data_IF_427947779448
#
_entry.id   IF_427947779448
#
_cell.length_a   1.000
_cell.length_b   1.000
_cell.length_c   1.000
_cell.angle_alpha   90.00
_cell.angle_beta   90.00
_cell.angle_gamma   90.00
#
_symmetry.space_group_name_H-M   'P 1'
#
loop_
_entity.id
_entity.type
_entity.pdbx_description
1 polymer ?
#
# COMPACT_ATOMS: atom_id res chain seq x y z
N UNK A 1 37.92 4.64 -1.02
CA UNK A 1 36.10 5.19 -1.36
C UNK A 1 35.56 4.39 -2.35
N UNK A 2 34.30 3.13 -2.42
CA UNK A 2 32.96 3.14 -2.18
C UNK A 2 32.68 2.89 -1.21
N UNK A 3 31.64 2.82 -0.41
CA UNK A 3 30.40 2.30 0.55
C UNK A 3 30.04 0.77 -0.29
N UNK A 4 29.24 0.15 -0.21
CA UNK A 4 28.98 -0.43 0.94
C UNK A 4 28.36 -1.99 0.49
N UNK A 5 28.27 -2.66 1.60
CA UNK A 5 27.79 -4.09 1.60
C UNK A 5 26.25 -4.28 1.59
N UNK A 6 25.64 -5.66 1.60
CA UNK A 6 25.35 -6.13 0.69
C UNK A 6 23.56 -6.46 0.98
N UNK A 7 22.02 -5.66 0.32
CA UNK A 7 21.30 -5.61 0.54
C UNK A 7 20.36 -6.92 -0.06
N UNK A 8 19.82 -7.71 1.02
CA UNK A 8 19.43 -9.35 1.45
C UNK A 8 18.40 -9.68 -0.04
N UNK A 9 18.80 -11.07 0.17
CA UNK A 9 18.17 -12.14 -1.04
C UNK A 9 16.67 -11.93 -0.59
N UNK A 10 15.49 -11.72 -1.93
CA UNK A 10 14.52 -11.27 -2.07
C UNK A 10 13.98 -12.82 -1.71
N UNK A 11 13.04 -13.22 -0.57
CA UNK A 11 12.01 -14.53 -0.75
C UNK A 11 10.64 -14.07 0.04
N UNK A 12 9.60 -13.57 -0.49
CA UNK A 12 7.85 -13.90 -0.42
C UNK A 12 7.41 -13.25 1.09
N UNK A 13 6.35 -13.11 0.66
CA UNK A 13 5.31 -12.69 -0.33
C UNK A 13 4.09 -11.77 0.25
N UNK A 14 3.95 -11.77 -0.95
CA UNK A 14 2.79 -12.74 -1.81
C UNK A 14 2.00 -11.72 -2.91
N UNK A 15 2.01 -11.69 -4.21
CA UNK A 15 1.96 -10.56 -5.24
C UNK A 15 2.55 -9.15 -4.74
N UNK A 16 3.50 -8.73 -5.50
CA UNK A 16 3.15 -6.90 -6.01
C UNK A 16 1.73 -6.96 -6.04
N UNK A 17 1.23 -6.48 -5.04
CA UNK A 17 -0.34 -6.04 -5.26
C UNK A 17 0.09 -4.54 -5.81
N UNK A 18 -0.04 -4.65 -7.02
CA UNK A 18 0.18 -3.14 -7.71
C UNK A 18 -1.10 -2.13 -7.12
N UNK A 19 -1.49 -1.81 -6.22
CA UNK A 19 -2.16 -0.71 -5.64
C UNK A 19 -2.67 -0.19 -7.39
N UNK A 20 -3.94 0.05 -7.37
CA UNK A 20 -4.26 1.29 -8.61
C UNK A 20 -5.07 2.06 -7.96
N UNK A 21 -5.61 2.72 -8.51
CA UNK A 21 -6.83 4.30 -8.59
C UNK A 21 -7.60 3.30 -8.87
N UNK A 22 -8.68 3.19 -7.85
CA UNK A 22 -9.71 2.33 -8.23
C UNK A 22 -10.38 1.15 -7.62
N UNK A 23 -8.88 0.43 -7.21
CA UNK A 23 -8.94 -0.63 -6.15
C UNK A 23 -9.61 -0.62 -4.62
N UNK A 24 -10.16 -1.79 -4.66
CA UNK A 24 -11.04 -1.85 -2.78
C UNK A 24 -9.81 -2.88 -2.82
N UNK A 25 -9.75 -1.61 -1.13
CA UNK A 25 -8.66 -2.35 -0.11
C UNK A 25 -9.65 -2.17 1.59
N UNK A 26 -8.90 -3.47 2.55
CA UNK A 26 -9.69 -3.33 3.51
C UNK A 26 -8.19 -3.16 4.27
N UNK A 27 -8.50 -1.84 4.99
CA UNK A 27 -7.78 -1.66 6.00
C UNK A 27 -8.34 -2.28 7.65
N UNK A 28 -7.48 -2.52 8.47
CA UNK A 28 -7.67 -3.39 9.73
C UNK A 28 -8.20 -2.34 10.49
N UNK A 29 -7.58 -1.13 10.84
CA UNK A 29 -8.15 0.06 11.42
C UNK A 29 -9.43 0.40 10.86
N UNK A 30 -9.50 0.87 9.73
CA UNK A 30 -11.12 1.57 8.97
C UNK A 30 -11.46 0.63 8.38
N UNK A 31 -11.72 -0.30 8.05
CA UNK A 31 -12.64 -1.03 7.28
C UNK A 31 -12.24 -0.82 5.71
N UNK A 32 -13.24 -1.07 4.79
CA UNK A 32 -12.90 -1.14 3.39
C UNK A 32 -13.13 0.25 2.85
N UNK A 33 -12.35 0.64 2.03
CA UNK A 33 -11.91 2.00 1.30
C UNK A 33 -11.43 1.67 -0.13
N UNK A 34 -11.21 2.98 -0.70
CA UNK A 34 -10.89 2.89 -2.10
C UNK A 34 -9.70 3.23 -2.47
N UNK A 35 -8.68 3.05 -3.21
CA UNK A 35 -7.49 3.90 -3.58
C UNK A 35 -8.02 4.65 -4.36
N UNK A 36 -7.51 5.98 -4.10
CA UNK A 36 -7.97 7.12 -5.00
C UNK A 36 -6.41 7.61 -5.79
N UNK A 37 -5.47 7.40 -5.67
CA UNK A 37 -4.25 7.94 -6.13
C UNK A 37 -3.07 6.83 -5.43
N UNK A 38 -2.03 6.37 -6.66
CA UNK A 38 -0.84 5.91 -5.97
C UNK A 38 0.53 6.75 -6.52
N UNK A 39 1.07 6.73 -5.45
CA UNK A 39 2.44 7.54 -6.12
C UNK A 39 4.25 7.01 -5.60
N UNK A 40 4.79 7.18 -6.14
CA UNK A 40 6.00 6.52 -6.28
C UNK A 40 6.32 5.12 -6.42
N UNK A 41 7.25 4.35 -6.11
CA UNK A 41 7.59 3.00 -6.74
C UNK A 41 8.36 1.72 -5.58
N UNK A 42 7.38 0.72 -5.47
CA UNK A 42 8.32 -0.19 -4.56
C UNK A 42 8.09 0.04 -3.06
N UNK A 43 9.27 0.48 -2.27
CA UNK A 43 9.03 0.46 -0.83
C UNK A 43 8.47 2.08 -0.46
N UNK A 44 8.63 2.97 -1.55
CA UNK A 44 8.17 4.54 -1.28
C UNK A 44 7.02 4.74 -1.93
N UNK A 45 6.16 3.68 -2.31
CA UNK A 45 4.99 3.40 -2.67
C UNK A 45 3.94 4.30 -1.61
N UNK A 46 3.02 5.68 -2.08
CA UNK A 46 2.09 6.16 -1.56
C UNK A 46 0.88 5.95 -1.87
N UNK A 47 -0.02 5.75 -0.91
CA UNK A 47 -1.22 5.28 -1.19
C UNK A 47 -2.34 6.37 -0.57
N UNK A 48 -3.35 6.85 -1.29
CA UNK A 48 -4.05 7.26 -1.21
C UNK A 48 -5.46 6.92 -0.94
N UNK A 49 -6.03 7.00 -0.09
CA UNK A 49 -7.36 5.68 0.13
C UNK A 49 -8.46 6.37 0.85
N UNK A 50 -9.73 6.68 -0.14
CA UNK A 50 -11.06 7.41 0.82
C UNK A 50 -11.28 5.72 1.32
N UNK A 51 -12.13 6.01 2.69
CA UNK A 51 -12.53 5.52 3.57
C UNK A 51 -14.29 6.26 3.55
N UNK A 52 -15.06 5.27 4.22
CA UNK A 52 -16.64 6.23 4.41
C UNK A 52 -16.39 7.01 5.10
N UNK A 53 -17.27 7.68 5.59
CA UNK A 53 -17.51 8.66 6.54
C UNK A 53 -17.86 7.72 7.93
N UNK A 54 -17.34 8.54 8.99
CA UNK A 54 -16.45 9.26 9.27
C UNK A 54 -15.38 9.48 9.02
N UNK A 55 -14.87 8.39 8.35
CA UNK A 55 -13.43 8.37 8.58
C UNK A 55 -12.34 8.96 7.48
N UNK A 56 -13.10 9.56 6.33
CA UNK A 56 -12.56 10.33 5.12
C UNK A 56 -11.07 9.69 4.36
N UNK A 57 -10.52 10.40 3.70
CA UNK A 57 -9.24 10.46 3.05
C UNK A 57 -8.25 10.12 3.80
N UNK A 58 -7.59 9.15 3.74
CA UNK A 58 -5.97 8.66 5.03
C UNK A 58 -4.64 8.52 3.49
N UNK A 59 -3.74 8.90 3.67
CA UNK A 59 -2.72 8.89 2.82
C UNK A 59 -1.74 7.53 3.62
N UNK A 60 -1.04 6.43 3.25
CA UNK A 60 -0.35 5.79 4.08
C UNK A 60 0.80 5.19 2.66
N UNK A 61 1.84 4.86 3.18
CA UNK A 61 2.57 4.25 2.81
C UNK A 61 2.34 2.51 2.29
N UNK A 62 2.26 1.92 1.05
CA UNK A 62 2.07 0.91 0.83
C UNK A 62 2.46 -0.23 1.88
N UNK A 63 4.02 -0.42 1.76
CA UNK A 63 4.66 -1.17 2.80
C UNK A 63 4.64 -1.28 4.13
N UNK A 64 4.07 -0.52 4.82
CA UNK A 64 3.49 -0.33 6.05
C UNK A 64 2.38 0.05 6.56
N UNK A 65 0.91 0.04 5.50
CA UNK A 65 -0.10 -0.10 5.78
C UNK A 65 -0.30 -1.47 5.60
N UNK A 66 -1.14 -1.90 6.94
CA UNK A 66 -2.10 -3.17 7.07
C UNK A 66 -3.13 -3.04 6.39
N UNK A 67 -3.07 -3.42 4.79
CA UNK A 67 -4.10 -3.40 4.38
C UNK A 67 -3.70 -4.62 2.99
N UNK A 68 -5.13 -5.15 2.38
CA UNK A 68 -5.39 -6.32 1.95
C UNK A 68 -6.00 -5.71 0.85
N UNK A 69 -6.07 -5.93 -0.40
CA UNK A 69 -6.86 -6.01 -1.33
C UNK A 69 -7.74 -7.20 -1.75
N UNK A 70 -9.25 -6.00 -1.90
CA UNK A 70 -10.87 -7.13 -1.85
C UNK A 70 -10.70 -7.07 -3.50
N UNK A 71 -10.61 -8.16 -3.59
CA UNK A 71 -10.75 -8.47 -5.08
C UNK A 71 -12.37 -9.21 -5.05
N UNK A 72 -13.03 -8.43 -5.78
CA UNK A 72 -14.62 -9.00 -6.18
C UNK A 72 -14.79 -9.60 -7.73
#
# INVERSE_FOLDING_TARGET
MRVSTPGAPAAAGDAARSFAAGDKVAHKKWGTGVIVSVKGTGNDTEIQIAFPAPVGLKKLLASFAPIEKVSG
#
